data_IF_248675554053
#
_entry.id   IF_248675554053
#
_cell.length_a   1.000
_cell.length_b   1.000
_cell.length_c   1.000
_cell.angle_alpha   90.00
_cell.angle_beta   90.00
_cell.angle_gamma   90.00
#
_symmetry.space_group_name_H-M   'P 1'
#
loop_
_entity.id
_entity.type
_entity.pdbx_description
1 polymer ?
#
# COMPACT_ATOMS: atom_id res chain seq x y z
N UNK A 1 -4.39 -8.55 13.38
CA UNK A 1 -3.80 -7.53 12.49
C UNK A 1 -3.76 -7.95 11.29
N UNK A 2 -4.55 -7.44 10.03
CA UNK A 2 -4.48 -7.61 8.75
C UNK A 2 -3.57 -6.53 8.06
N UNK A 3 -2.93 -6.77 7.50
CA UNK A 3 -1.61 -5.95 6.63
C UNK A 3 -2.13 -5.84 5.03
N UNK A 4 -2.11 -4.95 4.44
CA UNK A 4 -2.75 -4.48 3.48
C UNK A 4 -1.50 -3.90 2.18
N UNK A 5 -1.61 -4.07 1.14
CA UNK A 5 -1.02 -3.43 0.01
C UNK A 5 -1.43 -3.39 -1.35
N UNK A 6 -1.21 -1.97 -2.09
CA UNK A 6 -1.75 -1.65 -3.42
C UNK A 6 -0.19 -1.21 -4.39
N UNK A 7 -0.46 -1.40 -5.74
CA UNK A 7 0.11 -0.68 -6.23
C UNK A 7 -0.44 0.25 -7.40
N UNK A 8 0.01 1.11 -7.98
CA UNK A 8 -0.44 1.97 -9.08
C UNK A 8 0.42 2.56 -10.01
N UNK A 9 0.21 2.70 -11.16
CA UNK A 9 1.16 3.42 -12.20
C UNK A 9 0.46 4.75 -12.05
N UNK A 10 1.27 5.66 -11.94
CA UNK A 10 0.68 7.66 -12.69
C UNK A 10 1.43 7.26 -14.08
N UNK A 11 0.12 7.98 -14.68
CA UNK A 11 -0.11 8.22 -16.09
C UNK A 11 1.09 8.80 -16.80
N UNK A 12 1.52 8.59 -18.02
CA UNK A 12 2.51 9.14 -18.53
C UNK A 12 1.71 10.87 -18.63
N UNK A 13 2.83 12.11 -18.07
CA UNK A 13 2.59 13.48 -18.14
C UNK A 13 1.79 13.95 -16.75
N UNK A 14 1.42 12.79 -15.68
CA UNK A 14 0.34 12.98 -14.88
C UNK A 14 0.66 13.41 -13.52
N UNK A 15 2.59 12.68 -13.18
CA UNK A 15 2.85 12.88 -12.27
C UNK A 15 2.52 14.20 -11.01
N UNK A 16 2.72 15.55 -11.92
CA UNK A 16 2.55 16.39 -11.02
C UNK A 16 1.22 17.10 -10.70
N UNK A 17 0.29 16.41 -11.86
CA UNK A 17 -1.13 16.51 -11.46
C UNK A 17 -1.60 15.48 -10.37
N UNK A 18 -0.90 14.37 -10.02
CA UNK A 18 -0.99 13.33 -9.22
C UNK A 18 -0.74 14.02 -7.65
N UNK A 19 0.28 14.58 -7.85
CA UNK A 19 1.02 15.48 -6.35
C UNK A 19 0.24 16.55 -5.71
N UNK A 20 -0.04 17.21 -7.18
CA UNK A 20 -1.32 18.20 -6.13
C UNK A 20 -2.25 17.69 -5.90
N UNK A 21 -2.59 16.54 -6.31
CA UNK A 21 -4.34 15.79 -6.21
C UNK A 21 -3.73 15.59 -4.78
N UNK A 22 -3.37 14.74 -4.68
CA UNK A 22 -2.49 13.95 -3.41
C UNK A 22 -2.65 14.94 -1.99
N UNK A 23 -1.86 16.03 -2.51
CA UNK A 23 -2.20 17.00 -1.43
C UNK A 23 -3.72 17.85 -1.01
N UNK A 24 -4.30 17.62 -2.28
CA UNK A 24 -5.31 18.24 -1.96
C UNK A 24 -6.34 17.40 -0.81
N UNK A 25 -6.38 16.04 -1.51
CA UNK A 25 -7.41 15.02 -0.98
C UNK A 25 -6.53 14.95 0.72
N UNK A 26 -5.34 14.90 1.26
CA UNK A 26 -5.17 14.49 2.09
C UNK A 26 -5.40 14.97 3.36
N UNK A 27 -6.29 15.88 3.54
CA UNK A 27 -6.98 16.02 4.99
C UNK A 27 -7.60 14.77 5.03
N UNK A 28 -8.93 14.78 4.05
CA UNK A 28 -10.28 14.10 3.71
C UNK A 28 -9.46 12.85 4.15
N UNK A 29 -8.41 12.21 3.64
CA UNK A 29 -7.57 10.85 3.41
C UNK A 29 -7.13 10.55 5.12
N UNK A 30 -6.35 11.51 5.58
CA UNK A 30 -6.34 11.34 6.87
C UNK A 30 -7.63 11.39 8.00
N UNK A 31 -8.44 12.06 7.74
CA UNK A 31 -9.80 12.25 8.56
C UNK A 31 -10.66 10.98 8.24
N UNK A 32 -10.33 10.19 7.14
CA UNK A 32 -10.82 8.52 6.74
C UNK A 32 -10.32 8.20 7.49
N UNK A 33 -9.36 7.31 7.14
CA UNK A 33 -8.17 6.87 7.84
C UNK A 33 -7.93 6.29 9.52
N UNK A 34 -8.28 7.94 10.71
CA UNK A 34 -8.51 7.93 11.52
C UNK A 34 -9.89 7.27 12.13
N UNK A 35 -10.59 8.02 11.28
CA UNK A 35 -12.04 7.28 11.97
C UNK A 35 -12.35 6.24 11.88
N UNK A 36 -11.46 5.41 10.50
CA UNK A 36 -11.78 3.62 10.18
C UNK A 36 -10.72 2.90 10.73
N UNK A 37 -9.89 3.79 11.70
CA UNK A 37 -8.48 3.13 12.94
C UNK A 37 -7.61 2.67 12.36
N UNK A 38 -7.37 2.84 10.60
CA UNK A 38 -6.33 2.40 9.90
C UNK A 38 -5.20 2.77 10.79
N UNK A 39 -4.11 2.07 10.95
CA UNK A 39 -2.39 2.20 11.12
C UNK A 39 -1.67 1.76 9.78
N UNK A 40 -0.57 2.86 10.30
CA UNK A 40 0.30 2.63 9.49
C UNK A 40 0.49 3.04 8.11
N UNK A 41 -0.09 4.05 7.65
CA UNK A 41 -0.77 3.98 6.31
C UNK A 41 0.67 4.50 5.74
N UNK A 42 1.39 4.70 4.64
CA UNK A 42 2.22 4.75 3.64
C UNK A 42 1.72 4.66 2.38
N UNK A 43 2.31 5.87 1.82
CA UNK A 43 2.74 5.99 0.23
C UNK A 43 4.06 5.83 0.20
N UNK A 44 4.75 5.47 -1.05
CA UNK A 44 5.79 5.24 -1.36
C UNK A 44 5.76 5.42 -3.07
N UNK A 45 6.55 5.93 -3.75
CA UNK A 45 6.78 6.59 -5.11
C UNK A 45 8.15 6.12 -6.15
N UNK A 46 8.34 4.91 -6.56
CA UNK A 46 9.34 4.81 -6.79
C UNK A 46 9.59 4.86 -8.72
N UNK A 47 9.99 6.21 -9.27
CA UNK A 47 9.92 7.22 -10.31
C UNK A 47 8.13 7.31 -10.46
N UNK A 48 7.68 6.39 -11.65
CA UNK A 48 5.79 6.67 -11.95
C UNK A 48 5.27 5.82 -11.44
N UNK A 49 5.96 4.53 -10.55
CA UNK A 49 4.78 3.16 -9.64
C UNK A 49 5.09 3.89 -8.27
N UNK A 50 3.43 3.57 -8.01
CA UNK A 50 3.12 3.85 -6.34
C UNK A 50 2.71 2.74 -6.15
N UNK A 51 3.48 2.50 -4.53
CA UNK A 51 3.04 1.53 -3.50
C UNK A 51 2.12 2.11 -2.59
N UNK A 52 1.28 1.57 -1.66
CA UNK A 52 0.65 1.76 -0.88
C UNK A 52 0.87 0.85 0.17
N UNK A 53 0.75 0.86 1.99
CA UNK A 53 0.82 -0.23 2.64
C UNK A 53 -0.04 0.36 3.64
N UNK A 54 -0.78 -0.47 4.26
CA UNK A 54 -1.65 0.21 5.38
C UNK A 54 -2.32 -0.88 6.40
N UNK A 55 -2.67 -1.34 7.82
CA UNK A 55 -2.66 -2.17 8.32
C UNK A 55 -4.23 -1.85 9.22
N UNK A 56 -5.02 -2.85 9.60
CA UNK A 56 -6.30 -2.84 10.75
C UNK A 56 -6.28 -3.49 11.29
N UNK A 57 -7.15 -4.01 12.56
CA UNK A 57 -7.76 -4.97 13.12
C UNK A 57 -8.11 -6.06 12.74
N UNK A 58 -8.26 -7.27 12.75
CA UNK A 58 -9.20 -8.65 12.05
C UNK A 58 -10.35 -8.58 11.79
N UNK A 59 -10.85 -8.41 11.02
CA UNK A 59 -12.32 -9.02 10.70
C UNK A 59 -12.99 -7.28 10.62
N UNK A 60 -12.56 -6.21 10.40
CA UNK A 60 -12.83 -4.93 10.32
C UNK A 60 -13.85 -4.84 8.76
N UNK A 61 -14.76 -4.46 8.46
CA UNK A 61 -15.29 -3.73 7.37
C UNK A 61 -15.79 -2.80 7.33
N UNK A 62 -15.47 -1.59 6.58
CA UNK A 62 -16.45 -0.68 6.33
C UNK A 62 -17.61 -0.62 6.09
N UNK A 63 -18.92 0.18 6.80
CA UNK A 63 -20.06 0.69 6.27
C UNK A 63 -20.00 1.02 5.42
N UNK A 64 -21.38 0.54 4.46
CA UNK A 64 -21.65 1.63 2.81
C UNK A 64 -21.49 2.76 3.10
N UNK A 65 -21.64 3.40 3.83
CA UNK A 65 -21.21 4.88 3.94
C UNK A 65 -19.99 5.41 3.98
N UNK A 66 -18.76 4.52 4.97
CA UNK A 66 -17.44 4.35 4.61
C UNK A 66 -17.20 4.29 3.48
N UNK A 67 -17.99 3.21 2.75
CA UNK A 67 -17.06 2.32 1.13
C UNK A 67 -17.36 3.82 0.17
N UNK A 68 -18.87 4.59 0.28
CA UNK A 68 -18.90 5.55 0.23
C UNK A 68 -17.68 6.70 -0.36
N UNK A 69 -17.39 6.81 0.96
CA UNK A 69 -16.34 8.05 1.43
C UNK A 69 -15.68 7.55 1.19
N UNK A 70 -15.25 7.01 0.90
CA UNK A 70 -14.02 6.01 0.34
C UNK A 70 -13.29 6.23 -1.17
N UNK A 71 -14.35 5.90 -1.89
CA UNK A 71 -15.07 6.01 -3.29
C UNK A 71 -14.54 7.82 -3.82
N UNK A 72 -15.58 8.39 -2.90
CA UNK A 72 -15.38 9.73 -3.60
C UNK A 72 -14.65 10.60 -3.26
N UNK A 73 -13.35 10.22 -2.66
CA UNK A 73 -12.17 10.85 -1.94
C UNK A 73 -11.04 9.72 -3.39
N UNK A 74 -10.91 8.45 -4.00
CA UNK A 74 -10.54 8.38 -4.69
C UNK A 74 -10.96 8.62 -6.10
N UNK A 75 -12.33 9.21 -6.39
CA UNK A 75 -12.69 9.67 -7.52
C UNK A 75 -12.09 10.86 -8.03
N UNK A 76 -11.77 11.66 -6.87
CA UNK A 76 -11.05 13.09 -6.91
C UNK A 76 -9.06 12.97 -8.06
N UNK A 77 -8.79 11.39 -8.00
CA UNK A 77 -7.51 11.59 -7.91
C UNK A 77 -7.27 10.74 -8.95
N UNK A 78 -8.26 9.64 -9.12
CA UNK A 78 -8.12 8.65 -10.10
C UNK A 78 -8.02 8.93 -11.59
N UNK A 79 -8.15 9.87 -12.05
CA UNK A 79 -8.23 9.97 -13.36
C UNK A 79 -6.20 10.57 -14.06
N UNK A 80 -5.81 10.25 -12.10
CA UNK A 80 -4.10 10.69 -12.78
C UNK A 80 -3.10 9.61 -12.74
N UNK A 81 -3.86 8.33 -12.27
CA UNK A 81 -3.36 6.78 -12.58
C UNK A 81 -4.06 5.55 -12.74
N UNK A 82 -3.48 4.09 -13.14
CA UNK A 82 -3.54 2.97 -13.51
C UNK A 82 -3.56 2.11 -12.13
N UNK A 83 -4.18 1.29 -12.12
CA UNK A 83 -4.22 0.22 -11.12
C UNK A 83 -3.27 -0.66 -11.66
N UNK A 84 -1.89 -1.36 -11.02
CA UNK A 84 -1.16 -2.75 -11.00
C UNK A 84 -2.15 -3.36 -10.34
N UNK A 85 -2.38 -3.05 -8.49
CA UNK A 85 -3.13 -4.54 -8.28
C UNK A 85 -4.58 -4.23 -9.00
N UNK A 86 -5.43 -4.96 -8.17
CA UNK A 86 -6.69 -5.53 -8.50
C UNK A 86 -7.01 -4.31 -7.35
N UNK A 87 -8.43 -3.54 -7.73
CA UNK A 87 -8.73 -2.68 -6.84
C UNK A 87 -9.61 -3.31 -5.93
N UNK A 88 -9.31 -2.83 -4.62
CA UNK A 88 -10.09 -3.72 -3.31
C UNK A 88 -9.63 -5.02 -2.91
N UNK A 89 -8.50 -5.73 -3.42
CA UNK A 89 -8.14 -6.80 -3.33
C UNK A 89 -6.55 -6.38 -3.10
N UNK A 90 -5.90 -6.89 -2.19
CA UNK A 90 -4.15 -6.77 -1.87
C UNK A 90 -3.33 -7.45 -2.80
N UNK A 91 -2.32 -7.12 -2.87
CA UNK A 91 -0.98 -7.87 -3.29
C UNK A 91 -1.00 -8.95 -2.56
N UNK A 92 -0.53 -10.12 -3.27
CA UNK A 92 0.51 -11.18 -2.67
C UNK A 92 1.24 -11.38 -1.54
N UNK A 93 1.44 -11.27 -0.69
CA UNK A 93 2.26 -11.49 0.08
C UNK A 93 2.76 -12.64 -0.13
N UNK A 94 4.29 -12.61 -0.45
CA UNK A 94 5.09 -13.35 -0.47
C UNK A 94 6.21 -13.80 0.71
N UNK A 95 6.43 -13.02 1.57
CA UNK A 95 7.70 -13.13 2.61
C UNK A 95 7.56 -12.31 3.80
N UNK A 96 7.34 -12.92 5.08
CA UNK A 96 7.46 -12.16 6.02
C UNK A 96 8.11 -12.50 6.91
N UNK A 97 8.85 -11.82 7.50
CA UNK A 97 9.48 -12.07 8.60
C UNK A 97 9.15 -11.33 9.93
N UNK A 98 8.73 -11.52 10.70
CA UNK A 98 8.68 -10.81 12.28
C UNK A 98 10.36 -10.36 12.69
N UNK A 99 10.97 -10.46 12.53
CA UNK A 99 12.45 -10.20 13.33
C UNK A 99 12.12 -10.15 14.72
N UNK A 100 12.91 -9.12 15.42
CA UNK A 100 13.25 -9.03 16.74
C UNK A 100 11.78 -7.99 16.83
N UNK A 101 10.52 -8.31 17.79
CA UNK A 101 9.91 -7.16 18.32
C UNK A 101 10.50 -6.27 19.12
N UNK A 102 10.26 -5.47 18.89
CA UNK A 102 10.99 -4.11 19.80
C UNK A 102 9.97 -3.79 20.58
N UNK A 103 9.78 -2.78 21.56
CA UNK A 103 8.65 -2.78 22.42
C UNK A 103 8.71 -1.10 22.32
N UNK A 104 9.75 -0.49 21.29
CA UNK A 104 9.31 0.82 21.26
C UNK A 104 8.81 1.31 19.72
N UNK A 105 7.84 1.12 19.47
CA UNK A 105 7.23 0.73 18.13
C UNK A 105 7.82 2.31 17.37
N UNK A 106 7.64 3.84 18.23
CA UNK A 106 7.73 4.66 17.83
C UNK A 106 9.13 5.21 16.72
N UNK A 107 10.23 4.59 17.18
CA UNK A 107 11.14 4.78 16.31
C UNK A 107 11.62 3.69 14.88
N UNK A 108 10.51 2.79 15.04
CA UNK A 108 10.35 1.95 13.93
C UNK A 108 10.23 2.58 12.63
N UNK A 109 10.88 2.83 11.82
CA UNK A 109 10.74 3.10 10.46
C UNK A 109 10.38 2.42 9.31
N UNK A 110 9.43 2.27 8.66
CA UNK A 110 8.96 1.39 7.26
C UNK A 110 10.37 2.04 5.98
N UNK A 111 10.79 1.30 5.34
CA UNK A 111 11.39 1.40 4.20
C UNK A 111 11.00 0.37 3.47
N UNK A 112 10.75 0.65 2.11
CA UNK A 112 10.49 0.42 1.13
C UNK A 112 11.75 -0.03 -0.37
N UNK A 113 11.67 -0.47 -0.53
CA UNK A 113 12.16 -0.86 -1.78
C UNK A 113 11.75 -1.45 -3.17
N UNK A 114 12.05 -1.19 -4.50
CA UNK A 114 11.51 -2.00 -5.67
C UNK A 114 12.81 -2.55 -6.67
N UNK A 115 12.22 -4.00 -6.69
CA UNK A 115 13.04 -4.86 -7.77
C UNK A 115 12.11 -5.38 -8.70
N UNK A 116 12.77 -5.59 -10.11
CA UNK A 116 12.05 -6.36 -11.05
C UNK A 116 12.69 -7.81 -11.31
N UNK A 117 11.71 -8.76 -10.83
CA UNK A 117 12.28 -9.85 -11.20
C UNK A 117 12.23 -10.54 -12.98
N UNK A 118 13.47 -11.23 -12.35
CA UNK A 118 13.75 -11.48 -14.57
C UNK A 118 12.31 -12.55 -14.67
N UNK A 119 12.13 -12.61 -16.22
CA UNK A 119 11.27 -13.16 -16.76
C UNK A 119 10.81 -14.54 -16.25
N UNK A 120 10.01 -15.04 -15.59
CA UNK A 120 10.01 -16.87 -15.61
C UNK A 120 10.80 -17.25 -13.92
N UNK A 121 10.78 -16.16 -13.39
CA UNK A 121 11.97 -16.44 -12.03
C UNK A 121 10.91 -16.27 -10.23
N UNK A 122 9.87 -15.98 -11.11
CA UNK A 122 8.68 -15.61 -9.89
C UNK A 122 9.14 -16.84 -8.84
N UNK A 123 8.61 -18.36 -9.21
CA UNK A 123 8.79 -19.51 -8.02
C UNK A 123 10.47 -19.57 -7.50
N UNK A 124 11.33 -19.13 -8.33
CA UNK A 124 12.68 -19.50 -7.61
C UNK A 124 12.59 -18.16 -7.05
N UNK A 125 12.55 -17.38 -7.01
CA UNK A 125 12.78 -15.85 -5.74
C UNK A 125 12.00 -16.20 -4.55
N UNK A 126 10.96 -16.89 -4.74
CA UNK A 126 9.94 -17.23 -3.54
C UNK A 126 11.06 -18.29 -3.06
N UNK A 127 11.23 -19.63 -3.87
CA UNK A 127 11.72 -20.44 -3.00
C UNK A 127 13.05 -20.09 -2.04
N UNK A 128 13.83 -19.35 -2.98
CA UNK A 128 14.73 -18.74 -2.47
C UNK A 128 15.28 -17.97 -1.22
N UNK A 129 13.66 -16.86 -1.38
CA UNK A 129 13.52 -16.04 -0.06
C UNK A 129 12.77 -17.15 1.33
N UNK A 130 12.35 -18.11 0.88
CA UNK A 130 11.62 -19.10 2.13
C UNK A 130 12.66 -19.85 2.67
N UNK A 131 13.65 -20.49 1.77
CA UNK A 131 15.25 -20.71 2.11
C UNK A 131 15.85 -20.21 2.96
N UNK A 132 15.99 -18.83 3.30
CA UNK A 132 16.28 -17.95 4.11
C UNK A 132 16.23 -17.68 5.43
N UNK A 133 14.40 -18.66 5.56
CA UNK A 133 13.99 -19.12 7.36
C UNK A 133 14.62 -20.00 7.85
N UNK A 134 15.25 -20.82 6.90
CA UNK A 134 15.68 -22.42 7.48
C UNK A 134 16.99 -22.01 7.98
N UNK A 135 17.58 -20.85 7.89
CA UNK A 135 18.99 -21.10 8.36
C UNK A 135 19.04 -20.29 9.41
#
# INVERSE_FOLDING_TARGET
MERHAFAMKVKSGKMNDYRKKLGEIWPDLTTFLDRNKVKNFSIWNAEVLIFGYYENEDGVKLSAEEEAAKEAITAKIQDTFDWISTPGKDMRLMYHNFGVVRENKELIRHRMFMTKLKEGCEVEYKRRHDGLIAQ
#
